data_IF_588964458934
#
_entry.id   IF_588964458934
#
_cell.length_a   1.000
_cell.length_b   1.000
_cell.length_c   1.000
_cell.angle_alpha   90.00
_cell.angle_beta   90.00
_cell.angle_gamma   90.00
#
_symmetry.space_group_name_H-M   'P 1'
#
loop_
_entity.id
_entity.type
_entity.pdbx_description
1 polymer ?
#
# COMPACT_ATOMS: atom_id res chain seq x y z
N UNK A 1 -5.80 14.54 -3.16
CA UNK A 1 -5.88 15.89 -4.22
C UNK A 1 -7.35 16.22 -4.68
N UNK A 2 -8.33 15.33 -5.05
CA UNK A 2 -9.58 15.44 -4.86
C UNK A 2 -10.71 16.22 -4.47
N UNK A 3 -10.42 16.36 -3.17
CA UNK A 3 -10.99 16.89 -1.87
C UNK A 3 -10.50 18.29 -1.93
N UNK A 4 -9.37 18.13 -2.30
CA UNK A 4 -8.87 19.51 -2.34
C UNK A 4 -9.11 20.73 -3.75
N UNK A 5 -9.10 20.10 -4.85
CA UNK A 5 -9.75 20.40 -6.27
C UNK A 5 -10.98 20.51 -6.37
N UNK A 6 -11.76 19.51 -5.47
CA UNK A 6 -13.57 19.97 -4.97
C UNK A 6 -13.32 21.79 -3.92
N UNK A 7 -12.53 21.93 -3.18
CA UNK A 7 -12.62 22.69 -2.54
C UNK A 7 -11.93 24.13 -3.31
N UNK A 8 -11.27 24.33 -4.00
CA UNK A 8 -10.63 25.27 -5.35
C UNK A 8 -11.76 25.80 -5.86
N UNK A 9 -12.51 24.63 -6.90
CA UNK A 9 -13.34 24.38 -7.54
C UNK A 9 -15.06 25.33 -6.69
N UNK A 10 -14.80 25.13 -5.89
CA UNK A 10 -16.08 25.43 -4.85
C UNK A 10 -16.06 26.69 -4.32
N UNK A 11 -14.44 27.55 -4.58
CA UNK A 11 -14.26 28.57 -3.99
C UNK A 11 -14.17 30.25 -4.84
N UNK A 12 -14.12 29.39 -6.31
CA UNK A 12 -13.51 30.27 -7.18
C UNK A 12 -14.70 30.16 -8.30
N UNK A 13 -15.75 31.28 -8.24
CA UNK A 13 -16.48 32.08 -9.25
C UNK A 13 -15.96 33.14 -9.58
N UNK A 14 -14.61 33.54 -9.25
CA UNK A 14 -13.90 34.94 -9.58
C UNK A 14 -12.64 34.97 -10.15
N UNK A 15 -11.90 33.85 -10.19
CA UNK A 15 -11.01 34.13 -11.27
C UNK A 15 -10.19 32.53 -11.45
N UNK A 16 -11.04 32.33 -13.11
CA UNK A 16 -10.46 31.08 -13.92
C UNK A 16 -8.79 31.46 -14.14
N UNK A 17 -8.42 32.17 -14.04
CA UNK A 17 -6.62 32.17 -14.25
C UNK A 17 -6.11 32.43 -13.12
N UNK A 18 -6.74 32.32 -11.78
CA UNK A 18 -5.68 32.01 -11.00
C UNK A 18 -5.94 30.14 -10.67
N UNK A 19 -6.73 29.86 -10.59
CA UNK A 19 -7.15 28.01 -11.12
C UNK A 19 -6.27 27.53 -11.75
N UNK A 20 -5.95 28.28 -13.46
CA UNK A 20 -4.80 27.54 -14.15
C UNK A 20 -3.50 27.20 -13.37
N UNK A 21 -3.27 28.71 -13.15
CA UNK A 21 -1.44 28.71 -12.46
C UNK A 21 -1.14 27.83 -11.36
N UNK A 22 -2.44 27.86 -10.18
CA UNK A 22 -2.18 26.99 -9.18
C UNK A 22 -2.02 24.86 -9.83
N UNK A 23 -3.14 25.02 -10.89
CA UNK A 23 -3.15 23.62 -11.88
C UNK A 23 -2.06 23.38 -12.21
N UNK A 24 -1.18 24.78 -12.77
CA UNK A 24 0.14 24.19 -13.30
C UNK A 24 1.57 24.06 -12.79
N UNK A 25 1.01 24.80 -11.14
CA UNK A 25 1.93 24.33 -10.71
C UNK A 25 2.04 23.32 -9.89
N UNK A 26 0.73 22.54 -9.67
CA UNK A 26 0.48 21.52 -9.15
C UNK A 26 0.91 20.49 -10.13
N UNK A 27 0.64 20.29 -11.18
CA UNK A 27 1.25 19.96 -12.24
C UNK A 27 2.69 19.30 -12.17
N UNK A 28 3.74 20.97 -12.27
CA UNK A 28 4.77 20.78 -12.33
C UNK A 28 5.35 20.28 -11.06
N UNK A 29 4.73 20.73 -9.92
CA UNK A 29 5.56 19.61 -8.72
C UNK A 29 5.62 18.30 -8.63
N UNK A 30 4.30 17.58 -9.61
CA UNK A 30 3.54 16.39 -9.28
C UNK A 30 5.13 15.63 -10.49
N UNK A 31 5.16 16.50 -11.89
CA UNK A 31 5.72 16.27 -12.95
C UNK A 31 7.42 17.28 -13.26
N UNK A 32 8.27 17.47 -12.03
CA UNK A 32 9.03 18.09 -11.94
C UNK A 32 10.17 18.34 -12.95
N UNK A 33 10.37 17.25 -14.16
CA UNK A 33 11.19 17.03 -14.97
C UNK A 33 10.27 17.37 -16.50
N UNK A 34 8.77 18.04 -16.46
CA UNK A 34 8.64 18.03 -17.50
C UNK A 34 7.92 19.33 -17.46
N UNK A 35 8.74 20.50 -18.51
CA UNK A 35 8.42 21.80 -18.32
C UNK A 35 7.25 22.09 -19.44
N UNK A 36 6.70 23.47 -19.12
CA UNK A 36 5.79 23.42 -20.11
C UNK A 36 4.45 22.90 -20.57
N UNK A 37 3.46 22.88 -20.80
CA UNK A 37 1.64 22.53 -20.70
C UNK A 37 2.01 21.35 -21.19
N UNK A 38 2.90 19.88 -21.29
CA UNK A 38 2.79 18.74 -20.33
C UNK A 38 2.79 18.42 -19.23
N UNK A 39 3.14 19.29 -18.34
CA UNK A 39 2.89 18.54 -16.89
C UNK A 39 1.40 18.48 -16.88
N UNK A 40 0.32 20.04 -17.29
CA UNK A 40 -0.68 19.88 -17.38
C UNK A 40 -1.63 18.65 -18.40
N UNK A 41 -0.98 18.48 -19.00
CA UNK A 41 -2.17 17.50 -20.37
C UNK A 41 -1.72 16.08 -19.34
N UNK A 42 -0.73 16.30 -19.07
CA UNK A 42 0.02 14.52 -18.24
C UNK A 42 -1.24 14.57 -17.19
N UNK A 43 -1.23 15.62 -16.26
CA UNK A 43 -2.15 15.82 -14.97
C UNK A 43 -3.46 15.44 -15.26
N UNK A 44 -4.31 16.18 -16.89
CA UNK A 44 -5.42 15.88 -17.34
C UNK A 44 -6.00 14.73 -17.85
N UNK A 45 -4.71 13.99 -18.28
CA UNK A 45 -4.60 12.50 -18.96
C UNK A 45 -4.97 11.83 -17.38
N UNK A 46 -4.25 11.73 -16.40
CA UNK A 46 -5.04 10.92 -15.27
C UNK A 46 -6.15 11.07 -14.57
N UNK A 47 -6.38 12.73 -14.69
CA UNK A 47 -7.69 12.84 -14.33
C UNK A 47 -8.84 12.56 -14.84
N UNK A 48 -8.80 12.85 -16.45
CA UNK A 48 -9.84 11.76 -17.24
C UNK A 48 -9.88 10.43 -17.64
N UNK A 49 -8.60 9.86 -16.97
CA UNK A 49 -9.04 8.28 -16.73
C UNK A 49 -9.19 7.78 -15.61
N UNK A 50 -10.86 7.29 -15.65
CA UNK A 50 -11.58 6.62 -14.80
C UNK A 50 -11.12 5.34 -13.87
N UNK A 51 -10.60 4.75 -14.86
CA UNK A 51 -10.10 3.46 -14.14
C UNK A 51 -8.89 4.02 -12.97
N UNK A 52 -7.54 4.44 -13.26
CA UNK A 52 -6.56 5.01 -12.33
C UNK A 52 -7.32 6.26 -11.55
N UNK A 53 -8.20 6.64 -11.27
CA UNK A 53 -8.86 7.70 -10.68
C UNK A 53 -9.77 6.51 -9.41
N UNK A 54 -10.23 5.44 -9.59
CA UNK A 54 -10.84 4.38 -9.18
C UNK A 54 -9.62 4.06 -8.14
N UNK A 55 -8.61 3.80 -8.57
CA UNK A 55 -7.61 3.34 -7.88
C UNK A 55 -6.76 4.65 -6.36
N UNK A 56 -7.51 5.79 -6.56
CA UNK A 56 -7.19 7.05 -5.51
C UNK A 56 -8.90 7.31 -4.85
N UNK A 57 -9.74 6.21 -5.00
CA UNK A 57 -10.88 6.76 -4.50
C UNK A 57 -10.42 5.93 -3.52
N UNK A 58 -10.92 6.03 -1.67
CA UNK A 58 -10.85 4.99 -0.56
C UNK A 58 -11.93 4.41 -0.33
N UNK A 59 -11.45 3.30 -0.50
CA UNK A 59 -12.30 1.58 -0.40
C UNK A 59 -13.95 2.37 0.42
N UNK A 60 -14.64 2.10 0.23
CA UNK A 60 -15.83 2.13 0.97
C UNK A 60 -16.19 1.24 2.32
N UNK A 61 -17.19 1.52 2.70
CA UNK A 61 -17.21 0.35 4.27
C UNK A 61 -17.55 -0.61 4.10
N UNK A 62 -18.19 -1.22 3.08
CA UNK A 62 -18.69 -2.42 2.32
C UNK A 62 -17.38 -3.09 1.15
N UNK A 63 -16.11 -2.25 0.85
CA UNK A 63 -15.26 -2.68 0.19
C UNK A 63 -13.78 -2.94 0.38
N UNK A 64 -13.18 -4.19 0.38
CA UNK A 64 -11.95 -4.67 1.13
C UNK A 64 -10.46 -4.05 -0.03
N UNK A 65 -9.83 -3.37 0.75
CA UNK A 65 -8.63 -3.03 -0.04
C UNK A 65 -7.68 -3.95 -0.37
N UNK A 66 -7.09 -4.18 -1.03
CA UNK A 66 -5.97 -4.91 -1.59
C UNK A 66 -4.38 -4.12 -1.91
N UNK A 67 -3.53 -3.94 -0.99
CA UNK A 67 -2.34 -3.18 -1.61
C UNK A 67 -1.11 -3.63 -1.00
N UNK A 68 -0.15 -2.97 -1.50
CA UNK A 68 1.48 -3.49 -0.96
C UNK A 68 1.53 -3.11 0.38
N UNK A 69 2.77 -3.83 1.04
CA UNK A 69 2.88 -2.89 2.44
C UNK A 69 3.31 -1.69 2.03
N UNK A 70 4.21 -1.46 1.45
CA UNK A 70 4.45 0.08 0.62
C UNK A 70 3.80 1.13 1.07
N UNK A 71 3.06 0.99 -0.14
CA UNK A 71 1.56 1.69 -0.03
C UNK A 71 0.67 1.65 1.17
N UNK A 72 0.64 0.79 2.10
CA UNK A 72 0.20 0.86 3.53
C UNK A 72 0.21 1.69 4.38
N UNK A 73 1.27 2.21 4.00
CA UNK A 73 2.17 3.26 4.55
C UNK A 73 1.70 4.96 5.02
N UNK A 74 1.09 5.34 6.10
CA UNK A 74 0.41 6.19 6.38
C UNK A 74 -1.14 6.20 6.76
N UNK A 75 -1.58 4.77 6.41
CA UNK A 75 -2.67 4.25 6.51
C UNK A 75 -3.11 3.61 7.63
N UNK A 76 -4.09 3.46 8.01
CA UNK A 76 -4.75 2.90 9.01
C UNK A 76 -6.38 1.74 8.93
N UNK A 77 -6.56 0.95 9.40
CA UNK A 77 -7.40 0.34 9.02
C UNK A 77 -8.19 -0.37 10.42
N UNK A 78 -9.29 -1.03 10.46
CA UNK A 78 -9.75 -1.63 11.35
C UNK A 78 -9.38 -2.84 11.79
N UNK A 79 -9.22 -3.64 10.37
CA UNK A 79 -9.10 -5.14 10.75
C UNK A 79 -7.59 -5.07 9.22
N UNK A 80 -6.71 -5.88 9.34
CA UNK A 80 -5.44 -5.95 8.41
C UNK A 80 -5.35 -7.04 8.26
N UNK A 81 -5.64 -8.16 7.44
CA UNK A 81 -5.16 -9.77 6.62
C UNK A 81 -3.82 -9.32 6.20
N UNK A 82 -2.51 -9.54 6.82
CA UNK A 82 -1.31 -10.01 6.17
C UNK A 82 -0.73 -10.71 5.80
N UNK A 83 -0.64 -11.35 4.54
CA UNK A 83 -0.54 -12.54 3.89
C UNK A 83 1.39 -12.53 3.58
N UNK A 84 1.55 -13.69 3.30
CA UNK A 84 2.97 -14.29 2.54
C UNK A 84 3.99 -14.09 4.25
N UNK A 85 4.02 -14.30 5.20
CA UNK A 85 4.23 -14.03 5.98
C UNK A 85 5.49 -15.93 6.23
N UNK A 86 5.85 -16.06 5.13
CA UNK A 86 6.61 -16.99 4.36
C UNK A 86 8.10 -17.27 4.81
N UNK A 87 8.63 -18.14 5.26
CA UNK A 87 10.13 -18.41 4.57
C UNK A 87 10.62 -18.06 3.79
N UNK A 88 11.93 -18.08 3.46
CA UNK A 88 12.21 -17.75 1.85
C UNK A 88 10.87 -16.85 0.57
N UNK A 89 10.29 -16.60 1.57
CA UNK A 89 9.92 -14.74 0.58
C UNK A 89 10.42 -13.46 1.68
N UNK A 90 10.29 -13.93 2.79
CA UNK A 90 10.85 -12.57 3.73
C UNK A 90 12.47 -13.18 4.16
N UNK A 91 13.26 -12.89 3.04
CA UNK A 91 14.15 -14.00 3.35
C UNK A 91 15.65 -13.66 4.47
N UNK A 92 14.92 -14.93 5.87
CA UNK A 92 15.72 -14.66 6.70
C UNK A 92 17.62 -15.40 6.35
N UNK A 93 17.66 -15.31 4.88
CA UNK A 93 18.73 -16.13 4.90
C UNK A 93 19.91 -15.93 3.74
N UNK A 94 19.04 -14.76 2.82
CA UNK A 94 19.84 -14.59 1.63
C UNK A 94 19.65 -13.03 1.30
N UNK A 95 20.10 -11.76 2.71
CA UNK A 95 20.05 -10.42 2.45
C UNK A 95 21.23 -10.66 3.60
N UNK A 96 21.86 -9.64 3.56
CA UNK A 96 22.43 -8.75 4.42
C UNK A 96 22.15 -8.71 5.72
N UNK A 97 22.70 -7.91 6.94
CA UNK A 97 22.08 -7.95 8.05
C UNK A 97 20.94 -6.66 8.16
N UNK A 98 21.03 -5.48 6.69
CA UNK A 98 20.60 -4.36 6.65
C UNK A 98 19.01 -4.61 5.80
N UNK A 99 19.60 -5.36 4.87
CA UNK A 99 18.04 -6.06 4.44
C UNK A 99 17.11 -6.92 4.93
N UNK A 100 17.58 -7.88 6.01
CA UNK A 100 16.49 -7.95 7.09
C UNK A 100 16.12 -7.56 7.35
N UNK A 101 16.68 -6.22 8.20
CA UNK A 101 16.18 -5.33 9.25
C UNK A 101 15.44 -4.26 8.53
N UNK A 102 15.60 -3.99 7.30
CA UNK A 102 14.59 -3.33 6.46
C UNK A 102 13.39 -3.99 5.67
N UNK A 103 13.15 -5.36 5.62
CA UNK A 103 12.47 -6.31 5.79
C UNK A 103 11.41 -6.12 6.92
N UNK A 104 11.99 -6.55 7.83
CA UNK A 104 11.34 -6.63 9.04
C UNK A 104 10.80 -5.43 9.08
N UNK A 105 11.37 -4.13 9.85
CA UNK A 105 10.77 -2.60 9.56
C UNK A 105 9.28 -2.60 8.64
N UNK A 106 9.62 -2.87 7.37
CA UNK A 106 8.49 -2.80 6.68
C UNK A 106 7.29 -4.25 6.95
N UNK A 107 7.52 -5.25 7.53
CA UNK A 107 6.39 -6.22 8.52
C UNK A 107 5.77 -5.44 9.12
N UNK A 108 6.46 -4.64 10.32
CA UNK A 108 6.22 -4.14 11.49
C UNK A 108 5.41 -3.06 10.63
N UNK A 109 5.22 -1.98 9.91
CA UNK A 109 4.62 -0.83 9.26
C UNK A 109 3.48 -1.84 9.64
N UNK A 110 3.30 -2.80 8.27
CA UNK A 110 1.96 -3.65 8.20
C UNK A 110 1.21 -4.21 9.00
N UNK A 111 2.08 -4.52 9.96
CA UNK A 111 1.23 -4.97 11.57
C UNK A 111 0.75 -3.97 11.96
N UNK A 112 1.16 -2.57 12.04
CA UNK A 112 0.92 -1.59 12.76
C UNK A 112 -0.48 -0.67 12.02
N UNK A 113 -0.61 -1.21 10.99
CA UNK A 113 -1.57 -0.83 10.10
C UNK A 113 -2.93 -1.11 10.95
N UNK A 114 -3.12 -2.18 11.55
CA UNK A 114 -4.79 -2.19 12.64
C UNK A 114 -4.61 -2.14 13.20
N UNK A 115 -5.90 -1.40 13.65
CA UNK A 115 -6.74 -0.48 14.45
C UNK A 115 -7.09 -1.84 15.71
N UNK A 116 -7.63 -2.51 15.51
CA UNK A 116 -8.42 -2.93 16.36
C UNK A 116 -8.07 -5.23 15.79
N UNK A 117 -7.69 -5.45 14.73
CA UNK A 117 -6.46 -6.61 15.08
C UNK A 117 -5.93 -6.38 13.85
N UNK A 118 -4.76 -7.59 13.62
CA UNK A 118 -4.13 -8.02 12.71
C UNK A 118 -4.08 -9.70 12.63
N UNK A 119 -4.43 -10.08 11.05
CA UNK A 119 -4.49 -11.43 10.97
C UNK A 119 -3.50 -11.92 10.13
N UNK A 120 -2.69 -12.91 10.51
CA UNK A 120 -1.31 -12.98 9.94
C UNK A 120 -1.50 -14.38 9.34
N UNK A 121 -1.53 -14.35 7.81
CA UNK A 121 -2.40 -15.77 6.89
C UNK A 121 -1.39 -16.61 6.66
N UNK A 122 -0.85 -17.92 6.99
CA UNK A 122 0.16 -18.86 6.61
C UNK A 122 -0.44 -19.74 6.53
N UNK A 123 -0.62 -20.59 4.88
CA UNK A 123 -0.83 -22.04 5.03
C UNK A 123 0.14 -23.00 4.90
N UNK A 124 -0.24 -23.95 5.18
CA UNK A 124 0.69 -25.23 4.91
C UNK A 124 1.82 -25.82 4.01
N UNK A 125 0.73 -25.07 2.75
CA UNK A 125 1.49 -25.89 1.61
C UNK A 125 1.44 -24.52 0.57
N UNK A 126 2.22 -24.40 -0.02
CA UNK A 126 2.36 -22.76 -0.64
C UNK A 126 2.25 -23.40 -2.51
N UNK A 127 1.69 -23.14 -3.40
CA UNK A 127 1.99 -23.14 -4.58
C UNK A 127 3.42 -22.50 -5.55
N UNK A 128 4.22 -23.40 -6.42
CA UNK A 128 4.80 -23.11 -7.13
C UNK A 128 4.89 -22.93 -8.83
N UNK A 129 4.26 -21.41 -9.29
CA UNK A 129 4.19 -21.59 -10.29
C UNK A 129 4.92 -22.03 -11.56
N UNK A 130 6.38 -22.03 -11.60
CA UNK A 130 7.56 -22.23 -12.23
C UNK A 130 7.38 -24.51 -12.17
N UNK A 131 7.06 -25.12 -11.29
CA UNK A 131 6.84 -26.11 -11.17
C UNK A 131 5.86 -27.01 -11.13
N UNK A 132 4.91 -25.76 -11.10
CA UNK A 132 3.56 -26.62 -11.04
C UNK A 132 3.20 -27.75 -10.23
N UNK A 133 3.43 -27.11 -8.82
CA UNK A 133 3.65 -28.23 -7.94
C UNK A 133 3.17 -27.15 -6.46
N UNK A 134 2.42 -27.99 -5.15
CA UNK A 134 2.84 -27.47 -4.04
C UNK A 134 3.99 -28.16 -2.98
N UNK A 135 4.56 -26.90 -2.53
CA UNK A 135 5.41 -27.70 -1.53
C UNK A 135 5.07 -27.01 -0.33
N UNK A 136 5.78 -27.67 0.47
CA UNK A 136 5.74 -27.56 2.18
C UNK A 136 6.00 -26.29 2.46
N UNK A 137 5.16 -25.01 2.95
CA UNK A 137 5.47 -24.08 3.67
C UNK A 137 5.83 -23.68 5.05
N UNK A 138 6.77 -22.74 5.36
CA UNK A 138 7.46 -22.29 6.60
C UNK A 138 7.05 -21.27 6.82
N UNK A 139 6.68 -21.05 8.22
CA UNK A 139 6.18 -19.74 8.74
C UNK A 139 7.69 -18.93 8.85
N UNK A 140 7.64 -17.79 8.87
CA UNK A 140 8.97 -17.10 8.46
C UNK A 140 9.50 -17.07 10.43
N UNK A 141 10.60 -16.94 10.51
CA UNK A 141 11.12 -16.49 11.86
C UNK A 141 10.99 -15.07 12.56
N UNK A 142 10.67 -14.27 11.80
CA UNK A 142 9.90 -13.07 12.56
C UNK A 142 8.79 -13.10 13.48
N UNK A 143 8.27 -14.17 12.86
CA UNK A 143 6.69 -14.53 13.71
C UNK A 143 6.93 -14.55 15.05
N UNK A 144 8.66 -15.47 15.24
CA UNK A 144 9.13 -15.97 16.71
C UNK A 144 9.32 -15.26 17.54
N UNK A 145 9.92 -13.78 16.67
CA UNK A 145 10.96 -12.60 17.51
C UNK A 145 9.93 -11.71 18.35
N UNK A 146 10.55 -11.85 19.79
CA UNK A 146 10.16 -11.52 21.35
C UNK A 146 9.36 -10.59 21.23
N UNK A 147 8.01 -10.81 21.99
CA UNK A 147 7.39 -9.60 21.70
C UNK A 147 5.92 -9.47 21.03
N UNK A 148 6.14 -10.33 19.78
CA UNK A 148 4.91 -10.63 19.03
C UNK A 148 4.68 -11.80 19.31
N UNK A 149 5.11 -13.19 19.66
CA UNK A 149 5.41 -14.31 20.16
C UNK A 149 4.10 -14.37 21.14
N UNK A 150 4.63 -13.48 21.98
CA UNK A 150 4.15 -13.51 23.07
C UNK A 150 2.39 -12.83 23.24
N UNK A 151 2.18 -12.03 22.17
CA UNK A 151 0.83 -11.31 21.88
C UNK A 151 0.32 -12.01 20.81
N UNK A 152 0.78 -13.04 20.27
CA UNK A 152 -0.14 -13.20 19.28
C UNK A 152 -1.28 -14.70 19.68
N UNK A 153 -2.45 -15.05 18.78
CA UNK A 153 -3.11 -16.05 19.20
C UNK A 153 -2.93 -16.89 17.92
N UNK A 154 -2.67 -18.35 18.42
CA UNK A 154 -2.60 -18.99 16.75
C UNK A 154 -3.72 -19.51 16.83
N UNK A 155 -4.34 -20.01 15.44
CA UNK A 155 -5.82 -19.91 15.37
C UNK A 155 -5.69 -20.86 14.06
N UNK A 156 -6.48 -22.46 14.27
CA UNK A 156 -6.16 -23.12 12.75
C UNK A 156 -7.33 -23.26 12.34
N UNK A 157 -7.83 -22.98 11.19
CA UNK A 157 -8.56 -23.14 10.56
C UNK A 157 -8.61 -24.81 9.54
N UNK A 158 -9.82 -25.12 9.97
CA UNK A 158 -9.54 -26.62 9.31
C UNK A 158 -10.46 -26.53 7.99
#
# INVERSE_FOLDING_TARGET
VLTWCNKIFKSSTENMITVINEFEKIANLVYPGKKDCRALELLQNVIRDKELLKSYIPAQDDEITIMTLHKSKGLEFNIVFHMDMYKYIISDEWGDEEQIKQLLNLHYVGVTRAIDACYIMIGTKRYRAKKNDFYKAEPSSFLDIKGLSERRNDVCWK
#
